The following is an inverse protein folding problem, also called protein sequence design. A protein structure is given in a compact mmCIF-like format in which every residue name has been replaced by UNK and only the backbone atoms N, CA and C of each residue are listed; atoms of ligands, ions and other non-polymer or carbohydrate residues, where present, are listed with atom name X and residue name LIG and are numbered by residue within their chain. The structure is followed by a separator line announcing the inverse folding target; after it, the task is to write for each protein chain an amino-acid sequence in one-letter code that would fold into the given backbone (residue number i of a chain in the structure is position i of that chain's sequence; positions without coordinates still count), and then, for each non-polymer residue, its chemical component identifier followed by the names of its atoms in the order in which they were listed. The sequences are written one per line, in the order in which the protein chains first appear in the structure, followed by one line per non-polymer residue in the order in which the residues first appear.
data_IF_746331831306
#
_entry.id   IF_746331831306
#
_cell.length_a   1.000
_cell.length_b   1.000
_cell.length_c   1.000
_cell.angle_alpha   90.00
_cell.angle_beta   90.00
_cell.angle_gamma   90.00
#
_symmetry.space_group_name_H-M   'P 1'
#
loop_
_entity.id
_entity.type
_entity.pdbx_description
1 polymer ?
#
# COMPACT_ATOMS: atom_id res chain seq x y z
N UNK A 1 -0.11 -24.19 -2.97
CA UNK A 1 1.01 -24.84 -3.22
C UNK A 1 0.48 -25.73 -4.52
N UNK A 2 1.29 -25.87 -5.81
CA UNK A 2 1.35 -26.30 -7.00
C UNK A 2 0.07 -25.29 -7.93
N UNK A 3 -0.33 -24.68 -7.80
CA UNK A 3 -1.57 -23.35 -8.40
C UNK A 3 -0.44 -22.10 -8.96
N UNK A 4 -1.00 -21.86 -10.46
CA UNK A 4 -0.57 -20.78 -11.43
C UNK A 4 -1.68 -19.72 -10.81
N UNK A 5 -1.64 -18.83 -10.19
CA UNK A 5 -2.44 -17.59 -10.44
C UNK A 5 -1.88 -16.15 -11.23
N UNK A 6 -2.99 -15.40 -11.75
CA UNK A 6 -2.68 -14.33 -12.67
C UNK A 6 -2.00 -13.32 -11.29
N UNK A 7 -0.98 -12.71 -11.85
CA UNK A 7 -0.53 -11.37 -10.74
C UNK A 7 -2.04 -10.14 -10.58
N UNK A 8 -2.40 -10.16 -11.44
CA UNK A 8 -3.85 -9.13 -11.30
C UNK A 8 -4.37 -9.58 -10.05
N UNK A 9 -4.57 -10.99 -9.95
CA UNK A 9 -5.57 -11.55 -8.84
C UNK A 9 -5.06 -11.15 -7.50
N UNK A 10 -3.73 -11.43 -7.40
CA UNK A 10 -2.76 -11.53 -6.73
C UNK A 10 -2.72 -10.17 -5.76
N UNK A 11 -2.41 -8.96 -6.71
CA UNK A 11 -2.72 -7.49 -6.30
C UNK A 11 -4.31 -7.17 -6.00
N UNK A 12 -5.17 -7.93 -6.57
CA UNK A 12 -6.92 -7.69 -6.34
C UNK A 12 -6.88 -8.48 -4.60
N UNK A 13 -6.33 -9.28 -4.59
CA UNK A 13 -6.29 -10.07 -2.80
C UNK A 13 -5.84 -9.52 -2.48
N UNK A 14 -4.29 -9.10 -2.11
CA UNK A 14 -3.97 -8.20 -1.43
C UNK A 14 -4.76 -6.73 -1.09
N UNK A 15 -5.10 -5.72 -1.93
CA UNK A 15 -5.36 -4.82 -1.69
C UNK A 15 -6.59 -4.54 -1.25
N UNK A 16 -7.72 -5.44 -1.69
CA UNK A 16 -8.61 -5.65 -1.38
C UNK A 16 -8.95 -5.97 0.45
N UNK A 17 -8.53 -7.22 0.83
CA UNK A 17 -8.76 -8.23 1.85
C UNK A 17 -7.44 -8.34 2.38
N UNK A 18 -5.95 -7.48 2.09
CA UNK A 18 -4.57 -7.56 2.61
C UNK A 18 -4.24 -9.28 2.82
N UNK A 19 -4.69 -9.70 1.68
CA UNK A 19 -4.19 -11.36 1.71
C UNK A 19 -2.33 -11.83 1.87
N UNK A 20 -1.83 -12.33 3.03
CA UNK A 20 -0.79 -11.91 3.15
C UNK A 20 -0.34 -13.33 2.46
N UNK A 21 -0.84 -14.46 2.12
CA UNK A 21 -0.04 -15.50 0.88
C UNK A 21 0.19 -14.81 -0.42
N UNK A 22 -0.96 -13.89 -0.88
CA UNK A 22 -0.99 -13.07 -2.14
C UNK A 22 0.43 -11.96 -1.83
N UNK A 23 0.34 -11.33 -1.04
CA UNK A 23 1.83 -10.70 -1.16
C UNK A 23 3.32 -11.35 -0.78
N UNK A 24 3.05 -12.43 0.07
CA UNK A 24 4.10 -13.57 -0.44
C UNK A 24 4.70 -14.12 -1.74
N UNK A 25 3.37 -14.04 -2.04
CA UNK A 25 3.71 -14.74 -3.64
C UNK A 25 4.27 -13.78 -4.50
N UNK A 26 3.69 -12.65 -4.73
CA UNK A 26 4.31 -11.39 -5.35
C UNK A 26 5.60 -10.89 -5.24
N UNK A 27 5.95 -11.24 -3.84
CA UNK A 27 7.46 -11.11 -3.49
C UNK A 27 8.33 -11.99 -4.23
N UNK A 28 8.06 -13.10 -4.15
CA UNK A 28 8.29 -14.66 -4.69
C UNK A 28 8.28 -14.31 -6.19
N UNK A 29 7.63 -13.97 -7.06
CA UNK A 29 7.42 -13.62 -8.54
C UNK A 29 8.63 -12.76 -9.04
N UNK A 30 9.31 -11.96 -7.79
CA UNK A 30 10.71 -11.33 -8.72
C UNK A 30 11.77 -12.24 -8.38
N UNK A 31 11.80 -13.74 -8.12
CA UNK A 31 12.38 -14.25 -8.36
C UNK A 31 12.65 -15.56 -7.06
N UNK A 32 12.38 -14.44 -6.20
CA UNK A 32 13.04 -15.31 -4.33
C UNK A 32 12.46 -14.16 -3.70
N UNK A 33 11.53 -14.97 -2.60
CA UNK A 33 11.32 -14.02 -1.56
C UNK A 33 12.39 -12.83 -0.87
N UNK A 34 13.81 -13.45 -0.82
CA UNK A 34 14.96 -12.14 -0.37
C UNK A 34 14.99 -11.46 -1.83
N UNK A 35 14.86 -12.05 -2.95
CA UNK A 35 14.98 -10.63 -3.69
C UNK A 35 13.59 -9.88 -3.75
N UNK A 36 12.88 -10.50 -3.45
CA UNK A 36 11.48 -9.69 -3.62
C UNK A 36 11.73 -8.72 -2.04
N UNK A 37 12.44 -9.04 -1.03
CA UNK A 37 12.37 -8.19 0.39
C UNK A 37 13.62 -6.76 -0.35
N UNK A 38 14.69 -7.60 -0.75
CA UNK A 38 15.37 -6.68 -1.30
C UNK A 38 14.71 -5.52 -2.36
N UNK A 39 14.03 -5.55 -3.21
CA UNK A 39 13.07 -4.41 -4.35
C UNK A 39 12.60 -3.36 -3.17
N UNK A 40 11.72 -4.22 -2.49
CA UNK A 40 11.13 -3.17 -1.52
C UNK A 40 11.66 -2.50 -0.33
N UNK A 41 12.80 -3.04 -0.31
CA UNK A 41 13.41 -2.16 1.43
C UNK A 41 14.26 -1.00 -0.11
N UNK A 42 14.88 -1.37 -1.53
CA UNK A 42 15.67 -0.52 -2.38
C UNK A 42 14.92 0.53 -2.86
N UNK A 43 13.56 0.45 -2.72
CA UNK A 43 12.47 1.76 -3.17
C UNK A 43 12.21 2.16 -1.97
N UNK A 44 12.55 1.85 -0.69
CA UNK A 44 12.01 2.55 0.21
C UNK A 44 13.48 3.76 0.23
N UNK A 45 14.77 3.16 0.30
CA UNK A 45 15.65 4.08 -0.22
C UNK A 45 15.60 5.11 -1.53
N UNK A 46 15.41 4.61 -2.67
CA UNK A 46 14.79 5.15 -3.47
C UNK A 46 13.90 6.93 -3.51
N UNK A 47 12.87 6.65 -2.43
CA UNK A 47 11.79 7.60 -2.22
C UNK A 47 12.64 8.13 -0.80
N UNK A 48 13.85 7.87 -0.53
CA UNK A 48 14.00 8.32 0.71
C UNK A 48 13.11 8.11 2.20
N UNK A 49 12.86 6.90 2.37
CA UNK A 49 11.72 6.97 3.18
C UNK A 49 12.76 5.99 4.29
N UNK A 50 13.54 6.87 5.25
CA UNK A 50 14.96 5.92 6.08
C UNK A 50 14.28 5.75 7.01
N UNK A 51 13.23 5.77 7.56
CA UNK A 51 12.74 5.41 8.20
C UNK A 51 11.84 3.72 8.61
N UNK A 52 12.20 3.55 7.20
CA UNK A 52 11.63 1.73 6.71
C UNK A 52 12.29 1.28 6.36
N UNK A 53 12.33 0.33 7.61
CA UNK A 53 12.91 -1.64 6.84
C UNK A 53 11.61 -2.89 6.98
N UNK A 54 11.94 -3.32 5.49
CA UNK A 54 10.68 -4.19 5.25
C UNK A 54 11.56 -5.52 5.32
N UNK A 55 10.72 -6.30 6.48
CA UNK A 55 11.40 -7.64 6.76
C UNK A 55 10.38 -8.89 5.85
N UNK A 56 9.20 -8.36 6.74
CA UNK A 56 7.88 -9.72 5.64
C UNK A 56 7.29 -9.19 4.48
N UNK A 57 6.60 -9.09 4.16
CA UNK A 57 5.98 -8.55 2.33
C UNK A 57 4.85 -8.34 2.68
N UNK A 58 4.22 -9.01 3.75
CA UNK A 58 2.61 -8.85 3.97
C UNK A 58 2.81 -8.07 5.11
N UNK A 59 3.68 -7.01 5.66
CA UNK A 59 3.78 -5.87 6.97
C UNK A 59 3.12 -6.45 8.45
N UNK A 60 3.45 -8.10 8.65
CA UNK A 60 3.38 -8.55 9.78
C UNK A 60 4.38 -8.50 11.06
N UNK A 61 4.44 -8.56 12.25
CA UNK A 61 5.27 -8.51 13.16
C UNK A 61 6.46 -9.15 12.54
N UNK A 62 7.98 -8.60 12.54
CA UNK A 62 8.91 -8.99 12.41
C UNK A 62 10.22 -8.56 13.24
N UNK A 63 11.14 -8.71 14.13
CA UNK A 63 12.30 -8.21 14.82
C UNK A 63 13.11 -7.23 13.40
N UNK A 64 13.48 -5.87 13.63
CA UNK A 64 13.77 -4.73 13.27
C UNK A 64 12.28 -4.19 12.01
N UNK A 65 11.39 -5.44 11.93
CA UNK A 65 10.56 -4.30 10.99
C UNK A 65 9.88 -3.13 11.25
N UNK A 66 10.10 -1.97 10.88
CA UNK A 66 9.69 -0.71 11.29
C UNK A 66 9.13 0.38 10.16
N UNK A 67 8.37 1.59 10.19
CA UNK A 67 8.20 2.39 9.17
C UNK A 67 7.63 3.90 10.23
N UNK A 68 7.69 4.99 9.32
CA UNK A 68 7.42 6.47 10.10
C UNK A 68 6.04 6.85 9.28
N UNK A 69 5.21 7.51 9.50
CA UNK A 69 4.20 8.10 9.08
C UNK A 69 4.59 9.23 7.65
N UNK A 70 5.77 9.25 8.14
CA UNK A 70 6.16 10.49 7.02
C UNK A 70 6.45 9.24 5.63
N UNK A 71 7.32 8.64 6.10
CA UNK A 71 7.71 7.37 4.93
C UNK A 71 6.55 6.49 4.67
N UNK A 72 5.63 6.18 5.11
CA UNK A 72 4.18 5.64 4.62
C UNK A 72 3.79 6.99 3.73
N UNK A 73 3.46 8.42 3.79
CA UNK A 73 3.39 9.47 2.86
C UNK A 73 4.51 9.29 1.57
N UNK A 74 5.14 8.82 1.60
CA UNK A 74 6.02 9.22 0.77
C UNK A 74 5.53 8.30 -0.24
N UNK A 75 5.42 6.92 0.02
CA UNK A 75 4.98 5.20 -0.58
C UNK A 75 3.02 5.93 -1.38
N UNK A 76 2.78 6.58 -0.38
CA UNK A 76 1.56 6.50 -1.13
C UNK A 76 1.41 7.71 -2.05
N UNK A 77 2.52 8.77 -1.97
CA UNK A 77 2.54 9.84 -3.14
C UNK A 77 3.15 9.26 -4.47
N UNK A 78 3.57 7.74 -4.54
CA UNK A 78 4.32 7.31 -5.04
C UNK A 78 3.32 6.65 -5.91
N UNK A 79 2.77 6.15 -5.25
CA UNK A 79 1.25 4.77 -5.29
C UNK A 79 0.48 5.86 -6.32
N UNK A 80 0.06 7.11 -6.01
CA UNK A 80 -0.69 8.40 -6.83
C UNK A 80 -0.25 8.53 -7.94
N UNK A 81 0.74 7.95 -8.11
CA UNK A 81 2.05 8.74 -9.68
C UNK A 81 1.47 7.39 -10.71
N UNK A 82 1.42 6.30 -10.17
CA UNK A 82 1.13 4.72 -10.80
C UNK A 82 -0.01 4.35 -11.10
N UNK A 83 -1.03 4.46 -12.35
CA UNK A 83 -2.20 4.66 -12.29
C UNK A 83 -2.27 3.06 -11.98
N UNK A 84 -1.83 2.16 -13.19
CA UNK A 84 -1.60 0.90 -12.45
C UNK A 84 -2.13 0.16 -10.93
N UNK A 85 -1.46 0.96 -10.06
CA UNK A 85 -1.84 0.66 -8.49
C UNK A 85 -3.02 1.19 -8.14
N UNK A 86 -3.32 2.47 -8.69
CA UNK A 86 -4.81 3.17 -8.07
C UNK A 86 -5.84 2.16 -8.86
N UNK A 87 -5.70 1.57 -9.91
CA UNK A 87 -6.75 0.87 -10.42
C UNK A 87 -7.13 -0.83 -9.68
N UNK A 88 -6.19 -1.11 -8.94
CA UNK A 88 -6.39 -1.93 -7.71
C UNK A 88 -7.02 -1.34 -6.26
N UNK A 89 -5.90 -0.26 -5.90
CA UNK A 89 -6.42 0.27 -4.90
C UNK A 89 -7.48 0.79 -4.49
N UNK A 90 -8.34 1.08 -5.72
CA UNK A 90 -9.57 1.73 -5.69
C UNK A 90 -10.81 0.36 -5.67
N UNK A 91 -10.22 -0.60 -6.20
CA UNK A 91 -11.16 -1.91 -6.12
C UNK A 91 -11.97 -2.19 -4.72
N UNK A 92 -12.70 -1.97 -5.06
CA UNK A 92 -14.03 -1.83 -4.07
C UNK A 92 -14.55 -3.47 -3.83
N UNK A 93 -14.47 -4.49 -4.74
CA UNK A 93 -15.18 -5.47 -4.48
C UNK A 93 -14.07 -6.40 -6.03
N UNK A 94 -14.21 -7.67 -6.00
CA UNK A 94 -13.63 -8.71 -7.09
C UNK A 94 -13.81 -10.00 -6.41
N UNK A 95 -13.41 -11.18 -7.52
CA UNK A 95 -13.45 -12.53 -7.35
C UNK A 95 -12.12 -12.71 -7.42
N UNK A 96 -12.09 -13.65 -6.93
CA UNK A 96 -10.89 -14.86 -6.54
C UNK A 96 -10.65 -15.79 -7.07
N UNK A 97 -10.06 -16.46 -7.87
CA UNK A 97 -10.18 -17.60 -8.47
C UNK A 97 -9.33 -19.27 -7.45
N UNK A 98 -10.25 -19.93 -6.98
CA UNK A 98 -9.74 -21.06 -5.80
C UNK A 98 -9.74 -22.53 -7.06
N UNK A 99 -8.98 -22.78 -7.61
CA UNK A 99 -8.63 -23.87 -8.46
C UNK A 99 -9.64 -23.71 -9.75
N UNK A 100 -9.93 -25.24 -10.61
CA UNK A 100 -10.19 -24.78 -11.75
C UNK A 100 -11.92 -24.38 -11.66
N UNK A 101 -12.62 -24.36 -10.63
CA UNK A 101 -13.91 -24.07 -10.77
C UNK A 101 -15.21 -23.92 -9.53
N UNK A 102 -14.35 -22.92 -9.14
CA UNK A 102 -14.46 -22.25 -7.65
C UNK A 102 -14.06 -21.06 -7.12
N UNK A 103 -14.88 -19.94 -7.20
CA UNK A 103 -14.25 -18.88 -6.79
C UNK A 103 -14.79 -18.12 -5.60
N UNK A 104 -13.98 -17.26 -4.72
CA UNK A 104 -14.54 -16.43 -3.65
C UNK A 104 -14.64 -14.74 -4.13
N UNK A 105 -15.64 -14.05 -3.39
CA UNK A 105 -15.95 -12.86 -3.62
C UNK A 105 -14.92 -12.06 -2.76
N UNK A 106 -14.37 -11.27 -2.87
CA UNK A 106 -13.47 -10.22 -2.09
C UNK A 106 -14.63 -8.93 -1.99
N UNK A 107 -14.04 -8.38 -0.44
CA UNK A 107 -14.92 -6.76 -0.60
C UNK A 107 -13.60 -5.89 0.06
N UNK A 108 -13.23 -4.87 -0.42
CA UNK A 108 -11.81 -3.94 0.17
C UNK A 108 -12.57 -3.80 1.98
N UNK A 109 -11.71 -4.10 2.82
CA UNK A 109 -11.76 -3.57 4.09
C UNK A 109 -11.80 -2.66 4.22
N UNK A 110 -11.09 -1.33 3.02
CA UNK A 110 -10.89 0.10 3.25
C UNK A 110 -12.53 0.96 3.29
N UNK A 111 -13.34 1.08 3.95
CA UNK A 111 -14.21 1.37 4.26
C UNK A 111 -14.29 2.98 3.65
N UNK A 112 -12.71 3.85 3.77
CA UNK A 112 -13.01 4.66 3.01
C UNK A 112 -13.14 5.38 1.72
N UNK A 113 -13.25 4.21 0.81
CA UNK A 113 -13.60 4.06 -0.57
C UNK A 113 -15.19 4.19 -0.40
N UNK A 114 -15.97 3.29 0.33
CA UNK A 114 -17.08 3.51 0.68
C UNK A 114 -17.55 4.46 1.03
N UNK A 115 -17.68 5.30 1.87
CA UNK A 115 -17.92 6.41 2.71
C UNK A 115 -17.85 7.85 2.60
N UNK A 116 -16.20 8.11 1.62
CA UNK A 116 -16.03 9.29 1.78
C UNK A 116 -15.71 9.84 0.67
N UNK A 117 -16.73 11.51 0.12
CA UNK A 117 -16.11 11.79 -0.95
C UNK A 117 -14.57 12.33 -1.85
N UNK A 118 -14.74 11.59 -2.82
CA UNK A 118 -13.45 11.59 -3.31
C UNK A 118 -11.79 11.03 -2.53
N UNK A 119 -12.32 9.79 -2.27
CA UNK A 119 -11.82 8.99 -1.75
C UNK A 119 -10.90 8.29 -2.89
N UNK A 120 -9.43 8.15 -2.79
CA UNK A 120 -8.71 7.63 -4.11
C UNK A 120 -8.25 5.97 -3.84
N UNK A 121 -8.32 5.71 -2.41
CA UNK A 121 -7.74 4.76 -2.33
C UNK A 121 -6.89 4.53 -0.53
N UNK A 122 -6.15 3.15 -0.24
CA UNK A 122 -5.57 3.55 0.54
C UNK A 122 -5.57 1.86 1.25
N UNK A 123 -4.61 2.22 2.80
CA UNK A 123 -4.73 0.59 3.27
C UNK A 123 -4.40 0.13 4.46
N UNK A 124 -5.42 -0.23 5.36
CA UNK A 124 -5.66 -0.47 6.56
C UNK A 124 -4.39 -1.47 6.91
N UNK A 125 -3.88 -1.78 8.17
CA UNK A 125 -3.03 -2.78 9.02
C UNK A 125 -3.45 -2.87 10.45
N UNK A 126 -2.90 -3.69 10.63
CA UNK A 126 -2.97 -4.43 12.03
C UNK A 126 -2.54 -5.21 13.05
N UNK A 127 -1.87 -5.07 13.65
CA UNK A 127 -0.87 -6.16 14.80
C UNK A 127 -1.67 -5.73 16.07
N UNK A 128 -1.29 -6.63 16.96
CA UNK A 128 -1.24 -6.63 18.55
C UNK A 128 -0.16 -5.72 18.98
N UNK A 129 0.87 -5.77 18.62
CA UNK A 129 2.03 -4.52 18.34
C UNK A 129 1.99 -3.14 18.25
N UNK A 130 1.39 -3.30 16.89
CA UNK A 130 1.76 -1.95 15.97
C UNK A 130 0.42 -1.19 16.58
N UNK A 131 -0.57 -1.32 16.96
CA UNK A 131 -1.93 -1.31 17.00
C UNK A 131 -2.47 -1.08 15.20
N UNK A 132 -4.03 -0.47 15.21
CA UNK A 132 -4.10 0.05 14.12
C UNK A 132 -3.12 0.77 13.26
N UNK A 133 -2.93 1.05 11.75
CA UNK A 133 -2.76 1.43 10.67
C UNK A 133 -3.35 2.18 9.90
N UNK A 134 -3.10 3.23 9.07
CA UNK A 134 -3.93 3.78 8.14
C UNK A 134 -3.36 4.44 7.20
N UNK A 135 -2.84 4.56 5.84
CA UNK A 135 -2.72 5.39 4.82
C UNK A 135 -3.87 5.58 3.89
N UNK A 136 -4.17 6.41 3.48
CA UNK A 136 -5.72 7.10 2.83
C UNK A 136 -5.42 8.34 2.18
N UNK A 137 -6.01 7.66 1.06
CA UNK A 137 -6.00 9.11 -0.30
C UNK A 137 -7.29 10.18 -0.51
N UNK A 138 -7.56 10.88 -0.62
CA UNK A 138 -8.79 11.84 -1.22
C UNK A 138 -7.93 12.83 -2.28
N UNK A 139 -9.16 13.32 -2.96
CA UNK A 139 -9.10 14.30 -3.62
C UNK A 139 -10.54 14.83 -3.75
N UNK A 140 -9.98 16.13 -3.49
CA UNK A 140 -11.29 17.29 -3.86
C UNK A 140 -10.60 18.57 -4.73
N UNK A 141 -11.55 19.41 -5.12
CA UNK A 141 -11.58 20.60 -5.73
C UNK A 141 -10.22 20.77 -6.20
N UNK A 142 -9.77 19.76 -6.60
CA UNK A 142 -8.37 19.66 -7.66
C UNK A 142 -7.47 19.32 -6.99
N UNK A 143 -7.47 19.17 -5.74
CA UNK A 143 -6.47 18.94 -4.81
C UNK A 143 -6.32 17.70 -4.10
N UNK A 144 -4.95 16.84 -4.40
CA UNK A 144 -4.80 15.91 -3.40
C UNK A 144 -4.28 15.64 -2.17
N UNK A 145 -5.10 15.03 -0.88
CA UNK A 145 -4.59 14.59 0.17
C UNK A 145 -3.86 13.20 0.72
N UNK A 146 -2.93 13.15 1.54
CA UNK A 146 -2.91 11.65 1.69
C UNK A 146 -2.88 11.94 2.86
N UNK A 147 -3.53 11.14 4.27
CA UNK A 147 -3.47 11.03 6.01
C UNK A 147 -2.68 9.09 5.96
N UNK A 148 -2.11 9.53 7.02
CA UNK A 148 -0.93 8.62 7.49
C UNK A 148 -1.07 8.79 8.58
N UNK A 149 -1.32 7.26 9.59
CA UNK A 149 -1.73 7.33 11.03
C UNK A 149 -1.34 5.91 11.34
N UNK A 150 -0.40 5.71 12.45
CA UNK A 150 -0.25 4.88 13.15
C UNK A 150 -0.91 5.02 14.30
N UNK A 151 -0.34 3.30 14.61
CA UNK A 151 -0.56 3.30 16.71
C UNK A 151 -1.98 3.98 16.86
N UNK A 152 -2.80 3.79 16.28
CA UNK A 152 -4.80 4.35 16.91
C UNK A 152 -5.31 3.09 17.37
N UNK A 153 -6.19 3.32 18.12
CA UNK A 153 -6.69 2.17 18.83
C UNK A 153 -8.01 1.50 17.72
N UNK A 154 -7.81 -0.05 18.01
CA UNK A 154 -8.57 -1.15 16.93
C UNK A 154 -9.65 -0.17 16.29
N UNK A 155 -10.07 -0.40 15.29
CA UNK A 155 -11.25 0.02 14.34
C UNK A 155 -11.08 1.70 14.64
N UNK A 156 -10.48 2.12 15.35
CA UNK A 156 -10.87 4.29 15.14
C UNK A 156 -10.31 4.56 13.88
N UNK A 157 -9.21 4.00 13.19
CA UNK A 157 -8.14 4.74 12.23
C UNK A 157 -8.64 5.14 11.10
N UNK A 158 -10.05 4.37 10.46
CA UNK A 158 -10.43 5.35 9.11
C UNK A 158 -10.98 6.86 9.96
N UNK A 159 -11.93 6.00 10.90
CA UNK A 159 -13.00 7.74 11.41
C UNK A 159 -11.82 8.92 11.77
N UNK A 160 -10.40 8.78 12.12
CA UNK A 160 -9.42 9.49 12.38
C UNK A 160 -8.81 10.03 10.97
N UNK A 161 -8.76 8.88 10.52
CA UNK A 161 -8.49 9.63 8.48
C UNK A 161 -9.38 10.33 7.98
N UNK A 162 -10.62 10.32 8.30
CA UNK A 162 -12.11 11.22 7.84
C UNK A 162 -11.80 12.59 8.44
N UNK A 163 -11.56 12.66 9.74
CA UNK A 163 -11.25 14.07 10.57
C UNK A 163 -10.11 14.79 9.93
N UNK A 164 -8.88 13.79 9.49
CA UNK A 164 -8.20 14.72 9.47
C UNK A 164 -8.08 15.15 7.78
N UNK A 165 -8.81 14.19 7.23
CA UNK A 165 -9.02 14.42 5.32
C UNK A 165 -10.00 15.82 5.46
N UNK A 166 -10.94 15.75 6.48
CA UNK A 166 -12.09 16.91 6.10
C UNK A 166 -10.92 18.28 6.70
N UNK A 167 -10.38 18.33 8.12
CA UNK A 167 -9.84 19.30 8.73
C UNK A 167 -8.62 19.47 7.36
N UNK A 168 -7.74 19.14 6.74
CA UNK A 168 -6.97 19.36 5.73
C UNK A 168 -7.55 20.14 4.42
N UNK A 169 -8.71 19.73 4.03
CA UNK A 169 -9.61 20.20 2.92
C UNK A 169 -10.00 21.62 3.37
N UNK A 170 -10.31 21.52 4.78
CA UNK A 170 -10.84 23.14 5.06
C UNK A 170 -9.49 23.91 5.27
N UNK A 171 -8.56 23.67 5.41
CA UNK A 171 -7.47 24.24 5.95
C UNK A 171 -6.22 24.53 4.33
N UNK A 172 -6.53 24.03 3.36
CA UNK A 172 -5.78 23.90 2.95
C UNK A 172 -5.46 25.03 1.76
N UNK A 173 -4.37 25.77 1.48
CA UNK A 173 -4.26 26.87 1.05
C UNK A 173 -4.89 28.26 2.18
N UNK A 174 -4.79 27.67 3.29
CA UNK A 174 -4.91 29.07 4.57
C UNK A 174 -3.93 28.82 5.37
N UNK A 175 -3.01 27.78 6.13
CA UNK A 175 -2.26 27.29 6.45
C UNK A 175 -0.74 27.30 6.01
N UNK A 176 0.69 27.48 6.52
CA UNK A 176 1.43 27.83 5.61
C UNK A 176 2.38 25.97 6.49
N UNK A 177 2.95 25.35 5.47
CA UNK A 177 3.40 24.02 5.62
C UNK A 177 4.71 24.22 6.56
N UNK A 178 4.33 22.82 7.35
CA UNK A 178 5.63 22.61 8.37
C UNK A 178 6.47 21.78 7.91
N UNK A 179 6.55 21.72 6.32
CA UNK A 179 7.49 21.06 5.98
C UNK A 179 7.41 20.53 4.98
N UNK A 180 8.24 19.94 3.69
CA UNK A 180 8.21 18.73 2.41
C UNK A 180 8.09 17.55 2.55
N UNK A 181 7.20 17.04 1.93
CA UNK A 181 8.31 15.49 1.60
C UNK A 181 9.15 15.05 0.63
N UNK A 182 10.07 14.83 1.04
CA UNK A 182 11.50 14.29 0.53
C UNK A 182 11.38 13.88 -1.48
N UNK A 183 11.68 14.40 -2.23
CA UNK A 183 11.55 13.51 -3.85
C UNK A 183 12.00 12.38 -4.05
N UNK A 184 11.73 11.80 -4.51
CA UNK A 184 12.30 10.48 -4.91
C UNK A 184 14.26 10.95 -5.42
N UNK A 185 15.24 9.59 -4.95
CA UNK A 185 16.29 10.37 -5.54
C UNK A 185 16.28 10.03 -6.71
N UNK A 186 17.27 10.76 -7.33
CA UNK A 186 17.55 11.23 -8.73
C UNK A 186 18.09 9.35 -9.53
N UNK A 187 17.28 8.79 -10.40
CA UNK A 187 17.69 7.22 -10.41
C UNK A 187 19.29 7.56 -10.50
N UNK A 188 20.17 6.89 -9.58
CA UNK A 188 21.62 5.93 -10.01
C UNK A 188 21.04 4.83 -11.23
N UNK A 189 22.19 4.66 -12.20
CA UNK A 189 21.95 3.60 -13.10
C UNK A 189 21.45 2.56 -12.20
N UNK A 190 20.27 1.55 -12.52
CA UNK A 190 19.64 0.27 -12.75
C UNK A 190 20.58 -0.55 -12.13
N UNK A 191 21.08 -1.38 -10.94
CA UNK A 191 21.68 -2.57 -11.33
C UNK A 191 20.97 -3.27 -11.74
N UNK A 192 20.74 -3.99 -12.96
CA UNK A 192 20.66 -4.60 -14.06
C UNK A 192 19.02 -5.07 -14.15
N UNK A 193 18.38 -4.86 -15.24
CA UNK A 193 16.57 -5.11 -15.40
C UNK A 193 16.54 -6.49 -14.89
N UNK A 194 15.78 -6.38 -13.69
CA UNK A 194 15.22 -7.50 -13.74
C UNK A 194 14.66 -8.47 -14.65
N UNK A 195 15.14 -9.94 -15.29
CA UNK A 195 14.48 -10.83 -16.09
C UNK A 195 12.87 -10.47 -16.03
N UNK A 196 12.77 -10.38 -17.69
CA UNK A 196 11.17 -10.29 -17.99
C UNK A 196 10.49 -11.32 -16.73
N UNK A 197 9.48 -11.39 -16.46
CA UNK A 197 8.84 -12.33 -15.50
C UNK A 197 8.33 -13.31 -16.20
N UNK A 198 8.97 -14.38 -16.16
CA UNK A 198 7.93 -15.94 -16.73
C UNK A 198 6.88 -15.99 -15.98
N UNK A 199 5.46 -15.74 -16.92
CA UNK A 199 4.16 -15.48 -16.46
C UNK A 199 3.36 -16.61 -15.60
N UNK A 200 4.53 -17.60 -15.16
CA UNK A 200 3.77 -18.54 -14.12
C UNK A 200 4.58 -18.28 -12.81
N UNK A 201 3.74 -17.85 -11.70
CA UNK A 201 4.33 -17.95 -10.41
C UNK A 201 3.64 -19.75 -10.07
N UNK A 202 4.28 -20.93 -9.80
CA UNK A 202 3.81 -22.41 -9.46
C UNK A 202 3.78 -21.57 -7.68
#
# INVERSE_FOLDING_TARGET
RGHSYKVSDLFTALLTISANDAAMALAQATGSLSQGMAVINAEARHLQADDTVAVTPNGLDAPSQHTSAYDLALFARQGLQMPAFLKYDQTTSGQFRIGKKKSVGLWNQNSLLATYPGALGGKIGWTSAAGATYVGMAKRGGHTLVVTLLHCPALTEINAAKQLLNWGFKVDGKVSPVGTLAGPQSATPSPAALPAPSRTVA
#
